data_IF_759985090223
#
_entry.id   IF_759985090223
#
_cell.length_a   1.000
_cell.length_b   1.000
_cell.length_c   1.000
_cell.angle_alpha   90.00
_cell.angle_beta   90.00
_cell.angle_gamma   90.00
#
_symmetry.space_group_name_H-M   'P 1'
#
loop_
_entity.id
_entity.type
_entity.pdbx_description
1 polymer ?
#
# COMPACT_ATOMS: atom_id res chain seq x y z
N UNK A 1 33.08 -16.41 9.84
CA UNK A 1 32.68 -15.16 9.06
C UNK A 1 31.36 -15.22 8.87
N UNK A 2 29.86 -15.40 9.38
CA UNK A 2 29.27 -15.88 8.33
C UNK A 2 28.61 -15.04 7.54
N UNK A 3 28.80 -15.59 6.44
CA UNK A 3 28.38 -15.40 5.02
C UNK A 3 26.99 -15.04 5.26
N UNK A 4 25.78 -13.77 5.55
CA UNK A 4 24.83 -13.54 4.92
C UNK A 4 24.47 -13.92 3.57
N UNK A 5 23.93 -15.00 3.24
CA UNK A 5 23.23 -14.91 1.90
C UNK A 5 22.20 -13.79 1.56
N UNK A 6 22.68 -13.18 0.15
CA UNK A 6 22.05 -11.70 -0.24
C UNK A 6 20.50 -12.85 -0.22
N UNK A 7 19.76 -12.06 0.41
CA UNK A 7 18.06 -12.77 -0.03
C UNK A 7 17.90 -12.69 -1.46
N UNK A 8 16.72 -13.11 -1.56
CA UNK A 8 16.13 -12.81 -2.92
C UNK A 8 16.11 -11.03 -3.55
N UNK A 9 16.65 -10.62 -4.86
CA UNK A 9 17.15 -9.09 -4.43
C UNK A 9 15.53 -8.73 -4.72
N UNK A 10 15.37 -7.65 -4.05
CA UNK A 10 14.49 -6.72 -4.35
C UNK A 10 14.30 -5.10 -4.97
N UNK A 11 13.83 -4.50 -6.08
CA UNK A 11 13.33 -3.35 -6.28
C UNK A 11 12.51 -2.84 -5.90
N UNK A 12 12.47 -1.01 -5.36
CA UNK A 12 11.36 -0.39 -5.73
C UNK A 12 11.61 0.47 -7.17
N UNK A 13 10.21 0.15 -7.67
CA UNK A 13 10.63 0.19 -8.47
C UNK A 13 9.04 1.42 -9.38
N UNK A 14 8.38 1.90 -8.05
CA UNK A 14 7.62 3.30 -8.21
C UNK A 14 7.40 3.51 -7.10
N UNK A 15 6.92 4.93 -6.78
CA UNK A 15 6.71 5.51 -5.80
C UNK A 15 5.69 6.52 -5.89
N UNK A 16 4.76 6.72 -4.33
CA UNK A 16 3.45 7.90 -4.82
C UNK A 16 3.17 8.14 -3.40
N UNK A 17 2.66 9.81 -3.26
CA UNK A 17 2.50 10.29 -1.79
C UNK A 17 1.43 11.30 -1.86
N UNK A 18 0.72 11.04 -0.88
CA UNK A 18 -0.28 12.42 -1.05
C UNK A 18 0.34 13.32 0.08
N UNK A 19 -0.25 14.47 -0.48
CA UNK A 19 0.53 15.65 0.52
C UNK A 19 0.09 16.04 1.74
N UNK A 20 0.99 15.75 3.23
CA UNK A 20 0.45 15.67 4.07
C UNK A 20 -0.33 17.19 4.69
N UNK A 21 -1.18 16.94 5.22
CA UNK A 21 -2.03 18.07 5.62
C UNK A 21 -3.48 17.64 6.37
N UNK A 22 -4.32 18.33 6.78
CA UNK A 22 -6.02 18.02 7.69
C UNK A 22 -7.02 17.94 6.18
N UNK A 23 -7.76 17.04 5.72
CA UNK A 23 -8.60 17.19 4.33
C UNK A 23 -9.76 16.50 4.83
N UNK A 24 -10.99 17.69 5.66
CA UNK A 24 -11.84 17.22 6.09
C UNK A 24 -12.76 16.50 5.20
N UNK A 25 -12.83 16.82 3.95
CA UNK A 25 -14.12 16.93 2.71
C UNK A 25 -13.03 15.05 2.42
N UNK A 26 -12.27 14.58 2.58
CA UNK A 26 -11.34 13.35 2.08
C UNK A 26 -12.03 12.37 3.07
N UNK A 27 -12.32 11.49 2.49
CA UNK A 27 -12.66 10.33 3.33
C UNK A 27 -11.07 9.26 3.09
N UNK A 28 -10.46 8.86 4.16
CA UNK A 28 -8.73 7.33 4.15
C UNK A 28 -8.64 7.26 2.89
N UNK A 29 -9.81 7.05 2.03
CA UNK A 29 -9.64 5.64 0.75
C UNK A 29 -9.47 7.10 -0.52
N UNK A 30 -10.05 8.02 -0.39
CA UNK A 30 -9.54 8.91 -1.31
C UNK A 30 -7.76 9.33 -1.14
N UNK A 31 -7.76 9.74 0.13
CA UNK A 31 -6.41 9.70 0.23
C UNK A 31 -5.58 8.79 -0.38
N UNK A 32 -5.36 7.52 0.24
CA UNK A 32 -4.90 6.42 -0.28
C UNK A 32 -4.74 6.31 -2.20
N UNK A 33 -6.26 6.86 -2.45
CA UNK A 33 -5.82 6.30 -4.24
C UNK A 33 -5.46 7.12 -4.41
N UNK A 34 -5.18 8.44 -4.03
CA UNK A 34 -4.37 10.10 -4.68
C UNK A 34 -2.70 9.35 -4.57
N UNK A 35 -2.38 8.92 -3.73
CA UNK A 35 -1.00 7.95 -3.76
C UNK A 35 -1.06 7.01 -3.92
N UNK A 36 -1.68 6.14 -4.59
CA UNK A 36 -1.49 5.15 -5.23
C UNK A 36 -1.65 5.29 -6.83
N UNK A 37 -2.24 6.17 -7.37
CA UNK A 37 -2.29 5.87 -8.68
C UNK A 37 -1.10 6.42 -9.32
N UNK A 38 -0.25 7.49 -8.67
CA UNK A 38 1.16 8.09 -8.93
C UNK A 38 2.24 6.90 -9.00
N UNK A 39 1.92 6.34 -7.53
CA UNK A 39 3.16 4.79 -7.54
C UNK A 39 3.13 3.88 -8.95
N UNK A 40 1.76 3.55 -9.00
CA UNK A 40 1.48 2.72 -10.30
C UNK A 40 1.97 3.07 -11.41
N UNK A 41 1.69 4.77 -11.81
CA UNK A 41 1.99 5.76 -12.88
C UNK A 41 3.74 5.58 -12.91
N UNK A 42 4.56 5.44 -12.07
CA UNK A 42 5.93 5.95 -11.57
C UNK A 42 6.57 4.69 -12.11
N UNK A 43 6.19 3.32 -11.55
CA UNK A 43 6.44 2.05 -11.58
C UNK A 43 5.64 1.46 -13.68
N UNK A 44 5.29 2.35 -13.98
CA UNK A 44 4.69 1.92 -15.46
C UNK A 44 4.11 0.56 -15.63
N UNK A 45 3.05 0.43 -14.32
CA UNK A 45 2.30 -0.88 -14.23
C UNK A 45 0.94 -0.89 -14.07
N UNK A 46 -0.31 -1.53 -14.43
CA UNK A 46 -1.50 -1.12 -13.97
C UNK A 46 -1.75 -2.18 -12.76
N UNK A 47 -3.11 -1.33 -11.88
CA UNK A 47 -3.68 -2.07 -10.57
C UNK A 47 -3.56 -3.47 -11.29
N UNK A 48 -4.72 -4.11 -12.15
CA UNK A 48 -4.39 -5.97 -12.56
C UNK A 48 -3.19 -6.23 -12.40
N UNK A 49 -2.20 -5.77 -12.44
CA UNK A 49 -0.67 -6.41 -13.14
C UNK A 49 0.07 -6.40 -11.64
N UNK A 50 -0.87 -6.22 -10.43
CA UNK A 50 -0.18 -6.29 -8.93
C UNK A 50 -0.70 -7.24 -8.32
N UNK A 51 -0.37 -8.70 -7.59
CA UNK A 51 -0.09 -9.68 -7.37
C UNK A 51 -0.32 -9.57 -6.48
N UNK A 52 -0.03 -9.08 -5.41
CA UNK A 52 -0.81 -8.77 -3.54
C UNK A 52 -0.41 -7.22 -3.34
N UNK A 53 -1.34 -6.66 -2.45
CA UNK A 53 -1.28 -5.46 -1.55
C UNK A 53 -0.89 -5.75 0.13
N UNK A 54 -0.39 -4.94 0.55
CA UNK A 54 -0.33 -4.64 1.80
C UNK A 54 -0.64 -3.49 2.39
N UNK A 55 -1.68 -3.17 3.31
CA UNK A 55 -2.49 -1.96 3.27
C UNK A 55 -2.27 -1.68 4.83
N UNK A 56 -1.19 -0.74 4.99
CA UNK A 56 -0.63 0.25 6.42
C UNK A 56 -1.70 1.05 6.81
N UNK A 57 -2.37 0.67 8.08
CA UNK A 57 -3.13 1.28 8.47
C UNK A 57 -3.30 1.35 9.95
N UNK A 58 -3.47 2.57 11.02
CA UNK A 58 -4.00 2.40 11.97
C UNK A 58 -5.00 3.37 12.27
N UNK A 59 -5.24 2.78 13.93
CA UNK A 59 -6.78 3.46 14.46
C UNK A 59 -7.66 2.70 13.63
N UNK A 60 -9.42 2.16 14.66
CA UNK A 60 -10.27 1.47 13.62
C UNK A 60 -10.99 1.88 12.61
N UNK A 61 -10.21 1.76 11.12
CA UNK A 61 -11.08 2.61 10.58
C UNK A 61 -12.29 1.48 9.98
N UNK A 62 -12.43 0.60 10.52
CA UNK A 62 -13.52 0.33 10.10
C UNK A 62 -12.75 -1.75 9.56
N UNK A 63 -13.63 -2.67 9.75
CA UNK A 63 -13.34 -3.84 8.97
C UNK A 63 -13.12 -3.97 7.52
N UNK A 64 -11.84 -4.94 6.59
CA UNK A 64 -11.47 -4.72 5.71
C UNK A 64 -11.28 -3.65 4.76
N UNK A 65 -10.62 -2.47 5.43
CA UNK A 65 -10.44 -1.20 5.37
C UNK A 65 -9.90 -0.95 3.65
N UNK A 66 -8.55 -1.86 3.96
CA UNK A 66 -7.56 -2.25 2.74
C UNK A 66 -8.37 -2.08 1.37
N UNK A 67 -9.31 -3.55 1.38
CA UNK A 67 -10.60 -4.22 0.39
C UNK A 67 -11.48 -3.06 -0.14
N UNK A 68 -11.84 -2.55 1.02
CA UNK A 68 -12.65 -1.37 0.57
C UNK A 68 -11.86 -0.29 -0.23
N UNK A 69 -10.94 0.54 0.72
CA UNK A 69 -9.87 1.33 -0.23
C UNK A 69 -9.64 0.81 -1.64
N UNK A 70 -8.80 -0.12 -1.77
CA UNK A 70 -8.56 -0.41 -2.75
C UNK A 70 -9.38 -1.35 -3.82
N UNK A 71 -10.33 -1.32 -3.22
CA UNK A 71 -11.40 -1.79 -4.27
C UNK A 71 -12.06 -0.79 -5.45
N UNK A 72 -11.74 0.44 -5.02
CA UNK A 72 -11.68 1.51 -5.84
C UNK A 72 -10.68 1.95 -7.16
N UNK A 73 -9.89 0.95 -6.81
CA UNK A 73 -8.96 1.04 -8.16
C UNK A 73 -9.54 -0.37 -9.34
N UNK A 74 -10.62 -1.08 -8.96
CA UNK A 74 -11.16 -2.36 -10.23
C UNK A 74 -11.19 -3.54 -8.67
N UNK A 75 -11.98 -4.30 -8.71
CA UNK A 75 -12.22 -5.78 -8.21
C UNK A 75 -11.45 -6.54 -9.20
N UNK A 76 -10.17 -6.50 -9.19
CA UNK A 76 -9.49 -7.94 -9.83
C UNK A 76 -9.09 -8.97 -9.02
N UNK A 77 -9.36 -9.54 -8.24
CA UNK A 77 -9.52 -10.80 -7.13
C UNK A 77 -7.75 -10.70 -6.68
N UNK A 78 -7.00 -9.66 -6.40
CA UNK A 78 -6.00 -9.40 -5.71
C UNK A 78 -5.97 -9.48 -4.76
N UNK A 79 -5.26 -10.06 -3.73
CA UNK A 79 -5.41 -10.59 -2.20
C UNK A 79 -4.85 -9.31 -1.66
N UNK A 80 -5.61 -9.16 -0.35
CA UNK A 80 -4.98 -7.59 0.50
C UNK A 80 -4.89 -7.43 1.71
N UNK A 81 -3.90 -7.50 2.40
CA UNK A 81 -3.41 -7.71 3.56
C UNK A 81 -3.47 -6.48 4.26
N UNK A 82 -4.06 -6.45 5.43
CA UNK A 82 -4.60 -5.29 6.02
C UNK A 82 -3.18 -5.55 7.12
N UNK A 83 -2.42 -4.47 7.70
CA UNK A 83 -1.15 -4.50 8.56
C UNK A 83 -1.59 -3.36 9.35
N UNK A 84 -1.53 -3.96 10.32
CA UNK A 84 -1.27 -2.66 12.00
C UNK A 84 -0.59 -2.86 12.80
N UNK A 85 0.51 -2.05 12.84
CA UNK A 85 1.85 -2.01 13.96
C UNK A 85 1.79 -0.73 14.57
N UNK A 86 0.93 -0.12 14.92
CA UNK A 86 0.88 1.57 15.00
C UNK A 86 1.37 2.30 14.53
N UNK A 87 2.27 3.02 14.85
CA UNK A 87 3.16 4.32 13.82
C UNK A 87 4.33 3.50 13.26
N UNK A 88 4.13 1.82 12.91
CA UNK A 88 5.40 1.29 12.02
C UNK A 88 4.74 0.71 11.21
N UNK A 89 3.26 0.79 11.11
CA UNK A 89 2.49 0.02 10.22
C UNK A 89 3.00 0.06 8.63
N UNK A 90 3.14 1.21 8.48
CA UNK A 90 3.74 1.06 6.98
C UNK A 90 5.30 0.56 6.54
N UNK A 91 6.17 1.26 7.45
CA UNK A 91 7.20 0.32 7.77
C UNK A 91 7.53 -1.73 7.70
N UNK A 92 6.30 -1.86 8.69
CA UNK A 92 5.76 -3.20 8.24
C UNK A 92 4.99 -4.07 7.12
N UNK A 93 4.50 -3.35 6.57
CA UNK A 93 3.72 -3.53 5.18
C UNK A 93 4.83 -3.73 4.19
N UNK A 94 5.69 -2.54 4.18
CA UNK A 94 6.62 -2.41 3.35
C UNK A 94 7.62 -3.56 3.59
N UNK A 95 7.96 -4.14 4.99
CA UNK A 95 8.86 -4.82 5.16
C UNK A 95 8.33 -6.66 4.46
N UNK A 96 6.79 -6.50 4.67
CA UNK A 96 5.96 -7.99 4.39
C UNK A 96 5.80 -7.93 2.61
N UNK A 97 6.24 -6.80 1.61
CA UNK A 97 6.32 -6.69 0.52
C UNK A 97 7.84 -7.20 -0.22
#
# INVERSE_FOLDING_TARGET
MNQIRPGREVMVVGVGLHPFGRFPEKDLSTLAVEAVLPALQDAGVRWKDIPIAYFGHVYYQGMSIGETTLSKLGLTGVPIVNVENACSSGSTAFWQA
#
